data_IF_334087250030
#
_entry.id   IF_334087250030
#
_cell.length_a   1.000
_cell.length_b   1.000
_cell.length_c   1.000
_cell.angle_alpha   90.00
_cell.angle_beta   90.00
_cell.angle_gamma   90.00
#
_symmetry.space_group_name_H-M   'P 1'
#
loop_
_entity.id
_entity.type
_entity.pdbx_description
1 polymer ?
#
# COMPACT_ATOMS: atom_id res chain seq x y z
N UNK A 1 8.84 -5.15 11.64
CA UNK A 1 8.71 -4.59 10.41
C UNK A 1 7.27 -3.92 9.52
N UNK A 2 7.72 -3.30 8.90
CA UNK A 2 6.48 -2.46 8.30
C UNK A 2 5.37 -3.42 6.97
N UNK A 3 4.60 -3.82 7.47
CA UNK A 3 3.82 -4.65 6.64
C UNK A 3 3.18 -3.73 5.28
N UNK A 4 3.70 -2.30 4.85
CA UNK A 4 3.76 -1.67 3.26
C UNK A 4 5.24 -1.28 3.46
N UNK A 5 5.45 -1.03 2.30
CA UNK A 5 6.55 -0.98 1.30
C UNK A 5 6.35 0.73 0.17
N UNK A 6 7.25 1.57 0.16
CA UNK A 6 7.26 2.63 -0.18
C UNK A 6 8.00 3.23 -1.44
N UNK A 7 7.51 3.03 -2.53
CA UNK A 7 9.41 3.08 -3.49
C UNK A 7 8.93 4.39 -4.39
N UNK A 8 9.92 4.85 -4.33
CA UNK A 8 9.70 6.26 -5.57
C UNK A 8 10.67 6.07 -7.00
N UNK A 9 9.73 6.15 -7.85
CA UNK A 9 10.41 5.65 -9.27
C UNK A 9 9.98 7.08 -10.13
N UNK A 10 10.99 8.33 -10.11
CA UNK A 10 10.86 9.59 -10.60
C UNK A 10 9.59 9.66 -10.29
N UNK A 11 8.44 10.40 -11.05
CA UNK A 11 6.78 11.07 -11.06
C UNK A 11 6.32 9.48 -10.64
N UNK A 12 6.85 8.64 -10.39
CA UNK A 12 5.90 7.19 -10.13
C UNK A 12 5.94 7.19 -8.21
N UNK A 13 4.85 6.84 -8.15
CA UNK A 13 4.81 6.47 -6.09
C UNK A 13 4.40 4.64 -6.31
N UNK A 14 4.91 3.82 -5.64
CA UNK A 14 4.79 2.69 -5.49
C UNK A 14 4.65 2.29 -4.44
N UNK A 15 3.35 1.46 -3.97
CA UNK A 15 2.72 1.00 -2.90
C UNK A 15 2.40 -0.52 -3.23
N UNK A 16 3.51 -0.71 -2.19
CA UNK A 16 3.13 -2.60 -1.80
C UNK A 16 2.64 -2.62 -0.23
N UNK A 17 1.92 -3.72 -0.86
CA UNK A 17 1.28 -4.35 0.84
C UNK A 17 2.14 -5.74 0.97
N UNK A 18 2.66 -5.69 1.90
CA UNK A 18 3.79 -6.61 2.63
C UNK A 18 3.10 -7.46 4.24
N UNK A 19 2.13 -8.62 3.71
CA UNK A 19 1.63 -8.87 4.74
C UNK A 19 0.90 -10.27 3.92
N UNK A 20 2.08 -10.70 3.17
CA UNK A 20 1.75 -12.20 1.97
C UNK A 20 1.41 -13.20 2.84
N UNK A 21 1.51 -13.44 4.22
CA UNK A 21 0.65 -14.95 4.97
C UNK A 21 -0.45 -14.45 5.47
N UNK A 22 -0.98 -13.39 5.34
CA UNK A 22 -2.46 -13.02 5.27
C UNK A 22 -3.14 -12.39 4.30
N UNK A 23 -2.39 -13.07 2.88
CA UNK A 23 -2.96 -12.49 1.62
C UNK A 23 -3.36 -11.29 1.40
N UNK A 24 -2.16 -10.58 2.10
CA UNK A 24 -1.91 -8.76 2.16
C UNK A 24 -3.35 -7.97 2.21
N UNK A 25 -4.51 -8.80 3.38
CA UNK A 25 -5.62 -8.25 3.91
C UNK A 25 -4.97 -6.83 5.02
N UNK A 26 -5.51 -6.03 4.49
CA UNK A 26 -6.01 -4.68 5.43
C UNK A 26 -6.30 -4.29 6.67
N UNK A 27 -5.38 -4.25 7.62
CA UNK A 27 -5.67 -3.85 9.11
C UNK A 27 -5.31 -2.19 8.89
N UNK A 28 -6.05 -2.07 9.95
CA UNK A 28 -5.79 -0.46 10.69
C UNK A 28 -4.54 -0.04 10.90
N UNK A 29 -3.73 -0.48 11.04
CA UNK A 29 -2.46 -0.01 10.76
C UNK A 29 -1.73 0.62 9.75
N UNK A 30 -2.08 -0.21 8.66
CA UNK A 30 -1.74 -0.19 7.08
C UNK A 30 -2.64 1.15 6.82
N UNK A 31 -3.97 0.55 6.83
CA UNK A 31 -5.01 2.18 6.91
C UNK A 31 -4.22 3.43 7.53
N UNK A 32 -3.82 3.87 8.54
CA UNK A 32 -3.14 4.78 9.00
C UNK A 32 -2.00 4.73 8.34
N UNK A 33 -1.22 4.22 7.52
CA UNK A 33 0.39 4.61 7.17
C UNK A 33 -0.23 4.81 5.63
N UNK A 34 -1.12 4.05 4.89
CA UNK A 34 -1.23 4.79 3.38
C UNK A 34 -2.05 5.66 3.64
N UNK A 35 -3.12 6.11 4.22
CA UNK A 35 -3.86 6.84 3.62
C UNK A 35 -3.68 8.42 4.02
N UNK A 36 -2.69 9.04 4.76
CA UNK A 36 -1.96 10.07 4.64
C UNK A 36 -1.11 10.28 3.49
N UNK A 37 -0.51 9.39 3.13
CA UNK A 37 0.40 9.24 2.00
C UNK A 37 -0.44 9.71 0.89
N UNK A 38 -1.51 8.61 0.24
CA UNK A 38 -2.44 9.22 -0.51
C UNK A 38 -2.38 10.71 -0.81
N UNK A 39 -3.49 11.27 -0.03
CA UNK A 39 -3.45 12.28 0.72
C UNK A 39 -2.45 13.10 0.43
N UNK A 40 -1.18 13.25 0.69
CA UNK A 40 0.09 13.81 0.02
C UNK A 40 0.45 13.80 -1.25
N UNK A 41 0.19 12.89 -2.08
CA UNK A 41 0.33 12.54 -3.93
C UNK A 41 -0.61 12.66 -4.19
N UNK A 42 -1.82 13.18 -3.97
CA UNK A 42 -3.22 14.16 -4.31
C UNK A 42 -2.67 15.48 -4.87
N UNK A 43 -1.67 16.06 -3.87
CA UNK A 43 -1.39 17.58 -3.58
C UNK A 43 0.10 17.69 -4.67
N UNK A 44 0.80 16.55 -4.65
CA UNK A 44 2.04 16.76 -4.99
C UNK A 44 2.34 16.75 -6.72
N UNK A 45 2.80 17.92 -7.23
CA UNK A 45 2.85 18.41 -8.28
C UNK A 45 3.99 17.27 -9.25
N UNK A 46 5.02 16.58 -8.47
CA UNK A 46 6.07 16.00 -8.68
C UNK A 46 5.43 14.17 -8.95
N UNK A 47 3.96 14.01 -8.11
CA UNK A 47 3.61 12.87 -8.19
C UNK A 47 2.52 12.93 -9.92
N UNK A 48 3.26 11.77 -10.25
CA UNK A 48 1.82 11.84 -11.95
C UNK A 48 0.91 10.32 -11.43
N UNK A 49 1.94 9.61 -10.87
CA UNK A 49 0.92 8.08 -10.85
C UNK A 49 1.57 7.27 -9.66
N UNK A 50 0.21 6.68 -9.29
CA UNK A 50 0.35 5.61 -7.93
C UNK A 50 -0.06 4.43 -8.30
N UNK A 51 1.24 3.52 -8.24
CA UNK A 51 0.74 1.81 -8.37
C UNK A 51 0.73 1.44 -6.94
N UNK A 52 -0.76 0.59 -6.73
CA UNK A 52 -0.63 -0.32 -6.16
C UNK A 52 0.16 -1.56 -6.09
N UNK A 53 0.06 -2.49 -5.24
CA UNK A 53 0.71 -3.84 -5.29
C UNK A 53 0.39 -4.54 -3.87
N UNK A 54 0.02 -5.93 -4.64
CA UNK A 54 0.62 -6.72 -3.59
C UNK A 54 1.59 -7.89 -3.44
N UNK A 55 2.38 -8.13 -2.45
CA UNK A 55 3.58 -8.29 -2.39
C UNK A 55 3.46 -10.46 -2.18
N UNK A 56 2.27 -10.77 -2.52
CA UNK A 56 2.04 -12.40 -2.63
C UNK A 56 1.49 -12.40 -4.31
N UNK A 57 1.73 -13.95 -4.34
CA UNK A 57 1.99 -14.68 -5.73
C UNK A 57 -0.16 -14.39 -5.89
N UNK A 58 -0.39 -15.22 -4.76
CA UNK A 58 -1.75 -15.76 -4.66
C UNK A 58 -3.09 -14.44 -4.66
N UNK A 59 -2.85 -13.52 -4.09
CA UNK A 59 -3.76 -12.38 -4.03
C UNK A 59 -2.97 -11.24 -4.26
N UNK A 60 -3.69 -10.43 -4.89
CA UNK A 60 -3.41 -8.49 -4.75
C UNK A 60 -3.57 -8.50 -2.90
N UNK A 61 -5.13 -8.77 -3.12
CA UNK A 61 -5.16 -7.84 -1.52
C UNK A 61 -6.83 -8.79 -1.27
N UNK A 62 -6.83 -9.49 -0.24
CA UNK A 62 -8.12 -10.00 0.36
C UNK A 62 -9.23 -9.65 0.99
N UNK A 63 -8.99 -8.89 1.19
CA UNK A 63 -10.10 -7.92 1.46
C UNK A 63 -9.74 -6.80 3.17
N UNK A 64 -10.48 -6.84 3.76
CA UNK A 64 -10.47 -5.92 5.30
C UNK A 64 -9.72 -6.92 6.17
N UNK A 65 -8.85 -6.78 7.08
CA UNK A 65 -8.13 -7.93 8.08
C UNK A 65 -9.48 -7.96 9.19
N UNK A 66 -10.62 -8.41 8.65
CA UNK A 66 -11.71 -8.38 10.28
C UNK A 66 -11.45 -9.62 11.54
N UNK A 67 -10.42 -10.11 11.52
CA UNK A 67 -10.46 -11.66 11.91
C UNK A 67 -9.09 -10.84 13.20
N UNK A 68 -8.47 -9.95 12.94
CA UNK A 68 -7.31 -9.81 13.54
C UNK A 68 -7.04 -8.67 14.29
#
# INVERSE_FOLDING_TARGET
MSEIVIEEQGSKRILTLSRPKALDALNLSMLREIYPQFKKWEDAADVNMVILKGSGEKAFCSGGDVLG
#
